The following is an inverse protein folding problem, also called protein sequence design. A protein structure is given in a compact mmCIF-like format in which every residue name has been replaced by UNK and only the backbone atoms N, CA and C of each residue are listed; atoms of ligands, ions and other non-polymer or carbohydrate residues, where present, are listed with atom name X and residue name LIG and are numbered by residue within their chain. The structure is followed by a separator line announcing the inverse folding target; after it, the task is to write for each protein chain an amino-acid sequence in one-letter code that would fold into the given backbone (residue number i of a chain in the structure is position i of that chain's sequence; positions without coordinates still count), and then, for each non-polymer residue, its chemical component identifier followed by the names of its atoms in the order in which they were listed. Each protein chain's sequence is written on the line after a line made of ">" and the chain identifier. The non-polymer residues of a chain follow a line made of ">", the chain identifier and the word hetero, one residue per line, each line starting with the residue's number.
data_IF_227719305756
#
_entry.id   IF_227719305756
#
_cell.length_a   1.000
_cell.length_b   1.000
_cell.length_c   1.000
_cell.angle_alpha   90.00
_cell.angle_beta   90.00
_cell.angle_gamma   90.00
#
_symmetry.space_group_name_H-M   'P 1'
#
loop_
_entity.id
_entity.type
_entity.pdbx_description
1 polymer ?
#
# COMPACT_ATOMS: atom_id res chain seq x y z
N UNK A 1 -57.20 -9.43 15.04
CA UNK A 1 -56.35 -8.65 15.80
C UNK A 1 -54.80 -8.21 15.78
N UNK A 2 -54.79 -7.18 14.65
CA UNK A 2 -53.21 -6.59 14.51
C UNK A 2 -52.71 -5.77 15.61
N UNK A 3 -51.40 -6.14 15.80
CA UNK A 3 -50.32 -4.88 16.40
C UNK A 3 -49.32 -4.85 15.72
N UNK A 4 -49.07 -3.50 14.98
CA UNK A 4 -47.93 -2.87 14.76
C UNK A 4 -47.24 -1.80 15.40
N UNK A 5 -45.73 -2.06 15.69
CA UNK A 5 -44.84 -1.23 16.34
C UNK A 5 -43.49 -1.64 16.79
N UNK A 6 -42.43 -1.58 16.42
CA UNK A 6 -41.77 0.04 15.43
C UNK A 6 -40.57 -0.03 15.78
N UNK A 7 -39.77 0.46 14.89
CA UNK A 7 -38.24 1.08 15.07
C UNK A 7 -37.91 2.05 16.00
N UNK A 8 -36.49 2.08 16.89
CA UNK A 8 -35.71 3.23 17.17
C UNK A 8 -34.68 2.17 17.44
N UNK A 9 -33.47 3.44 16.66
CA UNK A 9 -32.48 3.92 16.78
C UNK A 9 -31.87 4.50 18.14
N UNK A 10 -30.54 4.41 19.09
CA UNK A 10 -30.42 5.71 20.04
C UNK A 10 -28.72 5.90 19.10
N UNK A 11 -28.44 7.21 19.04
CA UNK A 11 -27.52 8.55 18.43
C UNK A 11 -26.68 8.22 19.43
N UNK A 12 -25.17 8.18 18.74
CA UNK A 12 -24.52 9.46 19.73
C UNK A 12 -24.25 10.16 20.90
N UNK A 13 -23.05 9.88 21.64
CA UNK A 13 -22.12 10.49 22.53
C UNK A 13 -20.64 10.33 21.85
N UNK A 14 -20.47 11.50 21.52
CA UNK A 14 -19.10 12.52 21.29
C UNK A 14 -18.13 12.43 22.15
N UNK A 15 -17.12 12.39 22.54
CA UNK A 15 -16.32 13.80 23.29
C UNK A 15 -14.63 13.50 23.30
N UNK A 16 -13.90 14.44 23.13
CA UNK A 16 -13.07 15.18 22.53
C UNK A 16 -11.77 15.32 23.25
N UNK A 17 -10.88 15.57 22.76
CA UNK A 17 -9.31 16.24 23.30
C UNK A 17 -8.75 15.09 24.37
N UNK A 18 -7.53 15.05 24.62
CA UNK A 18 -6.32 15.71 23.73
C UNK A 18 -5.00 15.27 23.55
N UNK A 19 -4.85 15.16 21.83
CA UNK A 19 -2.91 15.14 21.70
C UNK A 19 -1.97 14.76 22.55
N UNK A 20 -1.13 14.21 21.86
CA UNK A 20 0.53 14.36 21.80
C UNK A 20 0.81 12.75 21.34
N UNK A 21 0.95 12.76 19.71
CA UNK A 21 2.52 12.20 19.10
C UNK A 21 2.10 12.48 17.86
N UNK A 22 2.60 13.40 17.29
CA UNK A 22 2.77 14.08 16.30
C UNK A 22 3.58 13.69 15.32
N UNK A 23 3.11 13.13 13.51
CA UNK A 23 3.54 13.42 12.39
C UNK A 23 4.54 12.49 12.41
N UNK A 24 4.34 11.11 11.34
CA UNK A 24 5.04 11.62 9.99
C UNK A 24 4.00 10.74 9.35
N UNK A 25 3.05 11.80 8.58
CA UNK A 25 2.67 11.89 7.03
C UNK A 25 3.27 12.39 6.03
N UNK A 26 3.69 11.41 5.38
CA UNK A 26 4.42 11.91 4.19
C UNK A 26 3.23 12.66 3.06
N UNK A 27 3.34 14.10 3.36
CA UNK A 27 2.77 14.79 2.89
C UNK A 27 3.03 14.89 1.64
N UNK A 28 3.19 14.55 0.81
CA UNK A 28 3.26 14.57 -0.66
C UNK A 28 2.00 15.87 -1.37
N UNK A 29 1.99 16.82 -0.75
CA UNK A 29 1.38 17.98 -0.99
C UNK A 29 2.16 19.28 -1.25
N UNK A 30 3.82 18.94 -0.30
CA UNK A 30 4.47 20.03 -0.44
C UNK A 30 5.41 20.36 -1.48
N UNK A 31 5.30 19.54 -2.76
CA UNK A 31 6.12 19.85 -4.00
C UNK A 31 5.50 20.02 -5.27
N UNK A 32 4.13 20.57 -5.48
CA UNK A 32 3.18 21.06 -6.26
C UNK A 32 2.46 21.95 -5.55
N UNK A 33 3.54 22.65 -4.83
CA UNK A 33 2.60 24.15 -4.29
C UNK A 33 4.14 25.57 -3.98
N UNK A 34 5.06 25.46 -4.47
CA UNK A 34 5.90 26.61 -4.32
C UNK A 34 6.61 26.77 -5.55
N UNK A 35 6.05 26.80 -6.58
CA UNK A 35 5.82 27.70 -8.15
C UNK A 35 5.37 28.62 -8.21
N UNK A 36 4.36 29.09 -7.13
CA UNK A 36 3.34 29.82 -7.67
C UNK A 36 3.42 30.69 -6.33
N UNK A 37 4.84 31.11 -5.94
CA UNK A 37 4.85 32.95 -5.18
C UNK A 37 6.22 33.12 -5.36
N UNK A 38 6.34 34.12 -6.87
CA UNK A 38 7.42 35.04 -7.01
C UNK A 38 6.55 36.45 -6.06
N UNK A 39 6.99 36.17 -4.63
CA UNK A 39 6.65 37.83 -4.46
C UNK A 39 8.16 38.11 -4.56
N UNK A 40 8.62 39.24 -5.62
CA UNK A 40 9.06 40.11 -5.54
C UNK A 40 9.77 40.43 -4.07
N UNK A 41 11.03 39.90 -3.70
CA UNK A 41 12.40 40.59 -3.06
C UNK A 41 12.62 41.63 -3.84
N UNK A 42 12.26 42.99 -4.34
CA UNK A 42 12.56 44.53 -4.52
C UNK A 42 13.75 44.61 -3.38
N UNK A 43 14.85 44.41 -4.04
CA UNK A 43 16.34 45.22 -3.24
C UNK A 43 15.81 46.64 -4.14
N UNK A 44 15.76 47.71 -3.70
CA UNK A 44 15.54 49.18 -4.15
C UNK A 44 17.26 49.58 -4.12
N UNK A 45 17.79 49.31 -5.25
CA UNK A 45 19.21 49.77 -5.08
C UNK A 45 18.89 51.03 -6.40
N UNK A 46 19.05 51.93 -5.87
CA UNK A 46 18.88 53.52 -6.37
C UNK A 46 19.34 53.24 -8.37
N UNK A 47 18.99 54.31 -8.82
CA UNK A 47 18.90 54.38 -10.37
C UNK A 47 20.81 55.19 -10.73
N UNK A 48 21.32 54.21 -11.33
CA UNK A 48 22.52 54.89 -12.38
C UNK A 48 23.06 54.45 -12.61
N UNK A 49 23.58 54.93 -14.42
CA UNK A 49 23.89 54.13 -15.69
C UNK A 49 24.01 52.80 -15.59
N UNK A 50 22.71 52.61 -17.27
CA UNK A 50 23.30 52.13 -18.22
C UNK A 50 24.65 51.34 -18.55
N UNK A 51 23.57 49.97 -18.32
CA UNK A 51 24.23 48.82 -19.23
C UNK A 51 23.33 48.11 -19.87
N UNK A 52 22.66 48.20 -21.18
CA UNK A 52 22.30 47.53 -22.03
C UNK A 52 22.34 45.63 -21.54
N UNK A 53 21.66 45.00 -21.20
CA UNK A 53 21.82 43.77 -21.03
C UNK A 53 20.29 43.17 -21.37
N UNK A 54 20.04 42.95 -23.14
CA UNK A 54 19.61 42.13 -23.87
C UNK A 54 19.34 41.16 -23.15
N UNK A 55 18.16 40.89 -22.43
CA UNK A 55 17.63 39.53 -21.75
C UNK A 55 17.08 38.17 -22.84
N UNK A 56 18.56 37.50 -22.89
CA UNK A 56 18.51 36.60 -23.58
C UNK A 56 17.79 35.53 -22.67
N UNK A 57 16.85 35.55 -23.95
CA UNK A 57 15.46 34.73 -23.55
C UNK A 57 15.75 33.08 -23.35
N UNK A 58 15.21 32.39 -22.09
CA UNK A 58 15.44 31.10 -21.89
C UNK A 58 16.03 30.23 -22.67
N UNK A 59 17.56 29.63 -22.80
CA UNK A 59 18.38 28.60 -24.09
C UNK A 59 16.74 27.43 -24.22
N UNK A 60 16.54 27.83 -25.27
CA UNK A 60 15.69 26.37 -25.89
C UNK A 60 16.20 25.13 -25.44
N UNK A 61 17.25 24.86 -25.24
CA UNK A 61 18.09 23.39 -25.12
C UNK A 61 18.02 23.52 -23.48
N UNK A 62 17.97 24.49 -22.78
CA UNK A 62 18.05 24.10 -21.12
C UNK A 62 16.67 23.45 -20.86
N UNK A 63 15.51 24.24 -21.31
CA UNK A 63 14.03 23.96 -21.14
C UNK A 63 13.63 22.47 -21.56
N UNK A 64 14.39 22.44 -22.76
CA UNK A 64 14.28 20.80 -23.15
C UNK A 64 14.97 19.86 -22.06
N UNK A 65 16.12 20.10 -21.70
CA UNK A 65 17.09 19.08 -20.94
C UNK A 65 16.02 19.55 -19.57
N UNK A 66 15.70 20.63 -19.22
CA UNK A 66 14.35 20.38 -17.93
C UNK A 66 13.31 19.30 -17.56
N UNK A 67 12.49 19.67 -18.74
CA UNK A 67 11.67 18.67 -19.48
C UNK A 67 11.86 17.17 -19.72
N UNK A 68 12.83 17.01 -20.33
CA UNK A 68 13.43 15.22 -20.30
C UNK A 68 13.47 15.08 -19.01
N UNK A 69 14.51 15.82 -18.08
CA UNK A 69 14.78 15.54 -16.72
C UNK A 69 13.33 15.24 -15.87
N UNK A 70 12.50 15.81 -15.99
CA UNK A 70 10.98 16.04 -15.32
C UNK A 70 10.29 14.95 -15.89
N UNK A 71 10.29 14.54 -17.36
CA UNK A 71 9.65 13.36 -17.79
C UNK A 71 10.03 11.69 -17.43
N UNK A 72 11.76 12.00 -17.50
CA UNK A 72 12.60 10.96 -16.63
C UNK A 72 12.03 10.13 -15.36
N UNK A 73 11.83 11.56 -14.55
CA UNK A 73 11.48 11.52 -13.00
C UNK A 73 10.04 10.99 -12.45
N UNK A 74 9.41 11.39 -14.11
CA UNK A 74 7.63 11.17 -13.84
C UNK A 74 8.05 9.50 -13.80
N UNK A 75 8.33 9.25 -15.02
CA UNK A 75 8.24 7.83 -15.03
C UNK A 75 8.83 6.77 -14.26
N UNK A 76 10.33 7.11 -13.48
CA UNK A 76 10.37 6.52 -12.88
C UNK A 76 10.35 6.30 -11.83
N UNK A 77 9.30 7.66 -10.91
CA UNK A 77 8.91 7.47 -9.81
C UNK A 77 7.60 7.72 -9.99
N UNK A 78 6.58 7.22 -10.89
CA UNK A 78 5.23 6.66 -11.60
C UNK A 78 5.55 5.24 -11.54
N UNK A 79 6.13 4.68 -10.91
CA UNK A 79 6.52 3.29 -10.50
C UNK A 79 5.01 3.03 -9.47
N UNK A 80 3.90 3.12 -10.02
CA UNK A 80 2.77 2.81 -9.15
C UNK A 80 2.56 2.47 -8.35
N UNK A 81 2.50 3.44 -6.43
CA UNK A 81 1.97 3.00 -5.77
C UNK A 81 0.83 2.19 -5.85
N UNK A 82 0.51 1.22 -5.36
CA UNK A 82 -0.59 0.77 -5.07
C UNK A 82 -0.94 0.61 -3.48
N UNK A 83 -1.79 1.17 -2.35
CA UNK A 83 -1.74 0.87 -1.27
C UNK A 83 -1.91 -0.65 -0.69
N UNK A 84 -2.97 -1.18 -1.94
CA UNK A 84 -3.80 -2.45 -1.57
C UNK A 84 -2.43 -3.43 -1.84
N UNK A 85 -1.51 -3.29 -2.92
CA UNK A 85 -0.62 -4.22 -3.02
C UNK A 85 0.18 -4.43 -1.81
N UNK A 86 0.58 -3.47 -1.52
CA UNK A 86 1.60 -2.93 0.18
C UNK A 86 0.91 -3.86 0.96
N UNK A 87 -0.94 -3.28 1.33
CA UNK A 87 -1.54 -4.16 2.56
C UNK A 87 -1.23 -5.85 2.04
N UNK A 88 -1.72 -6.24 0.79
CA UNK A 88 -1.34 -7.39 0.45
C UNK A 88 -0.30 -8.23 0.97
N UNK A 89 1.24 -7.80 0.47
CA UNK A 89 2.19 -7.98 0.83
C UNK A 89 2.54 -8.44 2.13
N UNK A 90 2.33 -6.80 3.37
CA UNK A 90 2.43 -7.06 4.49
C UNK A 90 1.75 -7.80 5.32
N UNK A 91 0.18 -8.92 4.84
CA UNK A 91 -0.44 -9.37 5.12
C UNK A 91 -0.32 -10.97 5.59
N UNK A 92 0.64 -11.02 3.58
CA UNK A 92 0.04 -12.55 3.18
C UNK A 92 1.48 -12.94 3.10
N UNK A 93 2.46 -12.23 2.71
CA UNK A 93 4.04 -12.78 2.35
C UNK A 93 4.48 -12.64 2.82
N UNK A 94 5.39 -13.37 2.80
CA UNK A 94 6.73 -14.13 4.08
C UNK A 94 7.83 -14.94 3.22
N UNK A 95 8.71 -14.23 2.94
CA UNK A 95 9.47 -15.13 2.15
C UNK A 95 10.97 -14.29 2.00
N UNK A 96 12.44 -15.10 2.41
CA UNK A 96 12.27 -16.32 3.10
C UNK A 96 11.27 -16.39 4.44
N UNK A 97 10.57 -17.50 4.34
CA UNK A 97 10.07 -18.09 5.99
C UNK A 97 10.50 -17.86 6.67
N UNK A 98 9.77 -17.05 7.81
CA UNK A 98 10.43 -16.52 9.29
C UNK A 98 10.59 -17.91 9.87
N UNK A 99 12.03 -17.67 10.75
CA UNK A 99 12.25 -19.34 10.96
C UNK A 99 11.37 -18.87 13.05
N UNK A 100 10.82 -20.35 13.34
CA UNK A 100 10.52 -20.47 14.66
C UNK A 100 10.38 -22.31 14.31
N UNK A 101 10.09 -22.08 15.68
CA UNK A 101 10.05 -23.20 16.56
C UNK A 101 9.18 -24.48 15.84
N UNK A 102 7.84 -24.42 15.80
CA UNK A 102 7.21 -25.02 14.92
C UNK A 102 5.93 -24.03 14.48
N UNK A 103 4.80 -24.24 13.57
CA UNK A 103 3.90 -23.76 12.90
C UNK A 103 2.73 -22.31 14.02
N UNK A 104 2.52 -22.92 15.37
CA UNK A 104 1.48 -22.11 15.81
C UNK A 104 3.25 -21.41 16.50
N UNK A 105 3.90 -21.19 16.85
CA UNK A 105 4.99 -20.19 17.20
C UNK A 105 5.41 -18.93 15.75
N UNK A 106 5.76 -19.55 14.95
CA UNK A 106 5.12 -18.74 13.36
C UNK A 106 4.30 -17.90 13.43
N UNK A 107 2.93 -18.80 13.43
CA UNK A 107 1.86 -17.90 13.37
C UNK A 107 1.47 -16.61 14.69
N UNK A 108 1.67 -16.92 15.45
CA UNK A 108 1.87 -16.37 16.94
C UNK A 108 2.44 -15.14 16.55
N UNK A 109 3.83 -15.34 16.41
CA UNK A 109 4.89 -13.73 15.80
C UNK A 109 4.63 -13.27 14.64
N UNK A 110 3.99 -14.15 13.78
CA UNK A 110 3.79 -13.08 12.55
C UNK A 110 2.81 -12.38 12.55
N UNK A 111 1.41 -13.30 13.06
CA UNK A 111 0.06 -12.27 13.30
C UNK A 111 0.59 -11.24 14.11
N UNK A 112 1.60 -11.14 15.28
CA UNK A 112 1.88 -10.00 15.89
C UNK A 112 2.60 -9.01 15.18
N UNK A 113 3.56 -9.51 14.44
CA UNK A 113 4.56 -8.62 13.96
C UNK A 113 4.40 -7.88 12.57
N UNK A 114 3.02 -8.47 12.21
CA UNK A 114 2.16 -7.78 11.10
C UNK A 114 0.91 -7.18 11.12
N UNK A 115 0.86 -6.88 12.75
CA UNK A 115 -0.62 -5.58 13.11
C UNK A 115 -1.80 -6.55 12.76
N UNK A 116 -1.94 -7.72 12.74
CA UNK A 116 -2.92 -8.86 12.62
C UNK A 116 -3.38 -9.76 13.59
N UNK A 117 -2.80 -9.20 14.99
CA UNK A 117 -3.65 -9.58 16.08
C UNK A 117 -5.09 -10.06 15.87
N UNK A 118 -5.79 -11.16 17.09
CA UNK A 118 -7.13 -11.38 17.30
C UNK A 118 -7.58 -11.57 15.45
N UNK A 119 -7.14 -11.51 14.55
CA UNK A 119 -7.33 -11.68 13.37
C UNK A 119 -7.72 -13.27 13.17
N UNK A 120 -9.26 -13.86 13.54
CA UNK A 120 -9.67 -14.93 12.99
C UNK A 120 -9.00 -15.79 12.15
N UNK A 121 -8.82 -15.64 11.09
CA UNK A 121 -8.31 -16.65 10.23
C UNK A 121 -6.85 -15.72 9.12
N UNK A 122 -5.66 -16.22 8.72
CA UNK A 122 -4.70 -15.49 7.52
C UNK A 122 -3.96 -16.41 7.20
N UNK A 123 -3.49 -16.37 5.94
CA UNK A 123 -2.43 -17.54 5.08
C UNK A 123 -1.55 -16.32 4.94
N UNK A 124 -0.08 -16.84 5.20
CA UNK A 124 1.16 -16.47 4.49
C UNK A 124 1.44 -17.42 3.57
N UNK A 125 2.39 -16.85 2.37
CA UNK A 125 2.87 -16.99 1.35
C UNK A 125 3.73 -17.09 1.52
N UNK A 126 4.50 -18.51 1.11
CA UNK A 126 6.12 -18.45 1.14
C UNK A 126 6.57 -18.43 0.37
N UNK A 127 6.95 -17.43 -0.71
CA UNK A 127 7.30 -17.71 -2.29
C UNK A 127 7.76 -15.82 -2.32
N UNK A 128 8.68 -15.36 -3.04
CA UNK A 128 8.93 -14.07 -3.89
C UNK A 128 7.97 -13.50 -4.32
N UNK A 129 7.72 -12.31 -4.11
CA UNK A 129 6.66 -11.48 -4.73
C UNK A 129 6.75 -11.23 -6.18
N UNK A 130 7.48 -11.73 -6.94
CA UNK A 130 7.53 -11.70 -8.00
C UNK A 130 7.22 -12.97 -9.11
N UNK A 131 6.79 -13.89 -7.82
CA UNK A 131 5.89 -14.81 -8.69
C UNK A 131 4.40 -15.00 -8.24
N UNK A 132 3.99 -14.56 -6.74
CA UNK A 132 3.01 -14.09 -6.33
C UNK A 132 2.39 -13.37 -7.29
N UNK A 133 3.00 -12.30 -7.51
CA UNK A 133 2.61 -11.30 -8.78
C UNK A 133 2.50 -11.97 -10.25
N UNK A 134 3.19 -13.05 -10.41
CA UNK A 134 2.96 -13.74 -12.00
C UNK A 134 1.12 -14.49 -11.90
N UNK A 135 1.04 -14.75 -10.62
CA UNK A 135 -0.72 -15.05 -10.93
C UNK A 135 -1.59 -13.65 -11.40
N UNK A 136 -0.92 -12.51 -11.21
CA UNK A 136 -1.96 -11.44 -11.61
C UNK A 136 -2.06 -11.41 -13.29
N UNK A 137 -0.78 -12.19 -13.82
CA UNK A 137 -0.41 -11.96 -15.10
C UNK A 137 -0.37 -13.29 -16.09
N UNK A 138 1.23 -14.35 -15.85
CA UNK A 138 1.06 -14.92 -16.55
C UNK A 138 0.84 -16.07 -16.06
N UNK A 139 0.59 -16.45 -14.74
CA UNK A 139 0.99 -18.06 -14.02
C UNK A 139 -0.65 -18.09 -13.47
N UNK A 140 -1.60 -17.47 -13.29
CA UNK A 140 -2.82 -17.39 -12.79
C UNK A 140 -3.92 -17.75 -14.16
N UNK A 141 -5.05 -18.33 -13.42
CA UNK A 141 -6.71 -18.92 -14.35
C UNK A 141 -7.27 -17.84 -14.00
N UNK A 142 -8.45 -17.32 -15.04
CA UNK A 142 -9.46 -16.43 -14.38
C UNK A 142 -10.06 -17.19 -13.64
N UNK A 143 -10.60 -17.32 -12.43
CA UNK A 143 -11.18 -17.78 -11.74
C UNK A 143 -12.98 -17.07 -11.14
N UNK A 144 -12.68 -15.39 -11.32
CA UNK A 144 -14.23 -14.77 -11.41
C UNK A 144 -13.58 -13.48 -11.27
N UNK A 145 -14.91 -12.23 -11.39
CA UNK A 145 -14.09 -10.80 -11.71
C UNK A 145 -13.15 -10.75 -10.57
N UNK A 146 -11.67 -10.54 -11.65
CA UNK A 146 -10.55 -9.72 -10.89
C UNK A 146 -9.92 -10.77 -10.07
N UNK A 147 -9.96 -12.24 -10.12
CA UNK A 147 -9.97 -13.09 -9.27
C UNK A 147 -9.12 -14.40 -10.29
N UNK A 148 -7.86 -14.66 -9.69
CA UNK A 148 -6.70 -15.33 -10.22
C UNK A 148 -6.28 -16.53 -9.25
N UNK A 149 -6.25 -18.08 -10.00
CA UNK A 149 -6.24 -18.98 -9.03
C UNK A 149 -4.86 -19.13 -9.96
N UNK A 150 -3.97 -19.72 -9.29
CA UNK A 150 -2.66 -19.52 -9.25
C UNK A 150 -2.53 -21.24 -10.02
N UNK A 151 -1.43 -21.34 -11.15
CA UNK A 151 -1.94 -22.03 -12.00
C UNK A 151 -0.52 -23.44 -10.91
N UNK A 152 0.39 -22.96 -10.48
CA UNK A 152 0.65 -24.11 -9.37
C UNK A 152 0.57 -23.13 -8.24
N UNK A 153 0.83 -24.74 -7.08
CA UNK A 153 0.65 -24.53 -5.91
C UNK A 153 2.07 -23.93 -5.31
N UNK A 154 1.69 -22.93 -3.86
CA UNK A 154 2.56 -22.42 -3.20
C UNK A 154 2.70 -22.67 -2.08
N UNK A 155 3.85 -22.93 -1.54
CA UNK A 155 4.08 -23.64 -0.24
C UNK A 155 3.33 -22.50 1.32
N UNK A 156 2.67 -22.67 2.02
CA UNK A 156 1.63 -21.90 2.33
C UNK A 156 1.29 -21.95 3.89
N UNK A 157 1.59 -21.14 5.53
CA UNK A 157 1.21 -21.37 6.37
C UNK A 157 -0.22 -20.65 6.72
N UNK A 158 -1.53 -21.44 7.25
CA UNK A 158 -2.59 -20.98 7.75
C UNK A 158 -3.15 -20.73 9.19
N UNK A 159 -2.80 -19.67 9.45
CA UNK A 159 -2.67 -19.55 11.00
C UNK A 159 -4.18 -18.99 11.23
N UNK A 160 -4.86 -19.98 12.01
CA UNK A 160 -6.03 -19.57 12.84
C UNK A 160 -5.94 -19.68 14.33
N UNK A 161 -6.90 -18.22 14.71
CA UNK A 161 -6.94 -17.77 16.41
C UNK A 161 -7.85 -18.92 16.75
N UNK A 162 -7.25 -19.14 18.01
CA UNK A 162 -7.98 -20.08 19.02
C UNK A 162 -8.54 -18.68 20.00
N UNK A 163 -9.93 -19.04 20.18
CA UNK A 163 -10.57 -17.78 20.35
C UNK A 163 -10.62 -17.72 22.37
N UNK A 164 -10.28 -18.89 23.08
CA UNK A 164 -10.24 -19.70 24.07
C UNK A 164 -9.01 -19.18 24.80
N UNK A 165 -7.53 -19.08 23.93
CA UNK A 165 -6.29 -19.16 24.42
C UNK A 165 -6.03 -17.85 23.60
N UNK A 166 -6.40 -17.21 23.07
CA UNK A 166 -6.01 -15.79 22.11
C UNK A 166 -4.88 -16.27 21.89
N UNK A 167 -4.42 -17.46 21.22
CA UNK A 167 -3.12 -17.91 20.81
C UNK A 167 -3.72 -18.70 19.34
N UNK A 168 -2.46 -18.51 18.45
CA UNK A 168 -2.66 -18.91 16.92
C UNK A 168 -2.41 -20.77 16.51
N UNK A 169 -3.01 -21.47 16.07
CA UNK A 169 -2.70 -22.72 15.35
C UNK A 169 -2.05 -22.12 14.19
N UNK A 170 -0.97 -23.32 14.10
CA UNK A 170 -0.62 -22.97 12.52
C UNK A 170 -0.49 -24.09 11.90
N UNK A 171 -1.07 -24.15 10.48
CA UNK A 171 -1.07 -25.47 9.45
C UNK A 171 -0.40 -25.01 7.92
N UNK A 172 0.65 -25.81 7.76
CA UNK A 172 1.69 -25.51 6.74
C UNK A 172 0.83 -26.49 5.73
N UNK A 173 0.72 -26.15 4.21
CA UNK A 173 0.55 -26.98 3.05
C UNK A 173 0.91 -26.48 2.01
N UNK A 174 0.90 -27.06 0.72
CA UNK A 174 1.02 -26.77 -0.27
C UNK A 174 -0.27 -26.75 -1.13
N UNK A 175 -0.45 -25.24 -1.82
CA UNK A 175 -1.92 -25.65 -1.77
C UNK A 175 -1.80 -24.09 -3.35
N UNK A 176 -2.82 -24.49 -4.41
CA UNK A 176 -2.98 -23.12 -5.13
C UNK A 176 -3.30 -22.32 -4.08
N UNK A 177 -3.44 -20.89 -4.71
CA UNK A 177 -4.13 -19.87 -4.07
C UNK A 177 -4.91 -19.31 -5.07
N UNK A 178 -5.73 -18.42 -4.60
CA UNK A 178 -6.80 -17.62 -5.29
C UNK A 178 -6.42 -15.99 -5.19
N UNK A 179 -6.21 -15.20 -5.61
CA UNK A 179 -6.34 -13.85 -5.24
C UNK A 179 -6.78 -12.87 -6.17
N UNK A 180 -7.33 -11.88 -5.49
CA UNK A 180 -8.10 -10.40 -6.41
C UNK A 180 -6.66 -9.73 -6.57
N UNK A 181 -6.74 -9.37 -8.42
CA UNK A 181 -5.62 -8.48 -8.87
C UNK A 181 -6.62 -7.31 -9.22
N UNK A 182 -5.65 -6.51 -8.66
CA UNK A 182 -6.39 -4.92 -9.52
C UNK A 182 -4.82 -4.27 -10.42
N UNK A 183 -4.67 -3.66 -11.45
CA UNK A 183 -4.12 -3.62 -12.36
C UNK A 183 -2.88 -4.42 -12.51
N UNK A 184 -2.80 -5.53 -12.67
CA UNK A 184 -1.82 -6.90 -12.50
C UNK A 184 -0.82 -6.86 -11.30
N UNK A 185 -1.50 -6.12 -10.21
CA UNK A 185 -0.78 -6.55 -8.86
C UNK A 185 -2.07 -7.26 -7.78
N UNK A 186 -1.60 -7.91 -7.18
CA UNK A 186 -2.31 -8.59 -6.13
C UNK A 186 -2.93 -7.31 -5.05
N UNK A 187 -3.73 -7.74 -5.14
CA UNK A 187 -4.60 -6.69 -3.74
C UNK A 187 -5.37 -7.50 -2.68
N UNK A 188 -6.00 -8.27 -3.01
CA UNK A 188 -6.68 -9.19 -1.71
C UNK A 188 -6.42 -10.20 -1.80
N UNK A 189 -6.45 -11.29 -0.72
CA UNK A 189 -6.58 -13.10 -0.58
C UNK A 189 -7.41 -13.47 -0.41
N UNK A 190 -8.29 -14.43 -1.47
CA UNK A 190 -9.58 -14.58 -1.46
C UNK A 190 -9.36 -16.35 -0.13
N UNK A 191 -8.75 -17.44 -1.34
CA UNK A 191 -8.68 -18.39 -0.52
C UNK A 191 -7.71 -18.85 -0.94
N UNK A 192 -7.33 -20.46 -0.60
CA UNK A 192 -6.30 -21.33 -0.94
C UNK A 192 -6.93 -22.83 -1.36
N UNK A 193 -6.89 -23.49 -2.07
CA UNK A 193 -7.83 -24.75 -2.83
C UNK A 193 -6.57 -25.83 -2.53
#
# INVERSE_FOLDING_TARGET
>A
MVVLLGTVWPHSHQHDLGDVVRRRSCQMEDVILKSASLHTCVCQVNPATDTDMALRGPCPVLLLTLALLAASVALTLGQRWNPLNDVFRRKHADFPKTVSTNNNAYCNKMMWDRVMYLKYSNTFIHAEEKDIRKVCTTAGLSAGPYQYESKNPFSITICTLNPWSFSYTGTSVSQKIVIACLNRLPAFYVTSI
#
